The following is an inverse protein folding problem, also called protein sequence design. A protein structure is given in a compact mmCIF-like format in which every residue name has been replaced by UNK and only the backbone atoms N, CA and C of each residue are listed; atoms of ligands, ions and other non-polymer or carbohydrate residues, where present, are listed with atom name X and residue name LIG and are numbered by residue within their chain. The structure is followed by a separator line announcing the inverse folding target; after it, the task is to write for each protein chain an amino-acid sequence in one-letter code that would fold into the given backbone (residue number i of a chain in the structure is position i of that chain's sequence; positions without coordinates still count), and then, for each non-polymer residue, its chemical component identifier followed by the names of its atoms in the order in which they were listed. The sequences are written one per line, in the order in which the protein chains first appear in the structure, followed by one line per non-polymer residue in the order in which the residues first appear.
data_IF_567057652828
#
_entry.id   IF_567057652828
#
_cell.length_a   1.000
_cell.length_b   1.000
_cell.length_c   1.000
_cell.angle_alpha   90.00
_cell.angle_beta   90.00
_cell.angle_gamma   90.00
#
_symmetry.space_group_name_H-M   'P 1'
#
loop_
_entity.id
_entity.type
_entity.pdbx_description
1 polymer ?
#
# COMPACT_ATOMS: atom_id res chain seq x y z
N UNK A 1 14.28 -2.72 23.80
CA UNK A 1 14.13 -2.97 22.46
C UNK A 1 13.70 -2.20 21.89
N UNK A 2 14.37 -1.13 21.20
CA UNK A 2 13.86 -0.65 19.93
C UNK A 2 13.65 -0.83 18.64
N UNK A 3 12.35 -0.21 18.07
CA UNK A 3 11.99 -0.98 16.48
C UNK A 3 12.52 0.45 15.73
N UNK A 4 14.07 -0.18 14.80
CA UNK A 4 13.67 1.10 13.94
C UNK A 4 13.66 0.38 12.53
N UNK A 5 12.91 1.76 11.93
CA UNK A 5 12.40 1.10 10.74
C UNK A 5 12.78 2.45 9.34
N UNK A 6 13.17 1.61 8.99
CA UNK A 6 14.36 2.58 7.74
C UNK A 6 13.11 2.36 6.30
N UNK A 7 12.88 3.42 5.53
CA UNK A 7 11.40 3.62 4.48
C UNK A 7 12.27 4.41 3.21
N UNK A 8 12.25 3.81 2.23
CA UNK A 8 12.38 4.77 0.74
C UNK A 8 11.08 5.17 0.37
N UNK A 9 11.14 6.95 0.20
CA UNK A 9 9.85 7.41 -0.26
C UNK A 9 10.02 8.49 -1.16
N UNK A 10 10.35 8.73 -2.79
CA UNK A 10 10.59 9.41 -3.07
C UNK A 10 9.34 9.39 -4.61
N UNK A 11 9.75 10.25 -5.38
CA UNK A 11 8.60 10.77 -6.88
C UNK A 11 8.61 9.60 -7.70
N UNK A 12 9.80 9.03 -7.82
CA UNK A 12 9.92 8.23 -8.87
C UNK A 12 9.87 6.55 -8.87
N UNK A 13 9.42 5.96 -6.94
CA UNK A 13 9.01 4.86 -6.96
C UNK A 13 7.63 4.83 -5.84
N UNK A 14 7.13 6.04 -5.42
CA UNK A 14 6.36 6.29 -4.52
C UNK A 14 6.35 5.64 -2.92
N UNK A 15 5.60 5.85 -2.59
CA UNK A 15 5.24 5.74 -0.73
C UNK A 15 4.88 5.00 -0.27
N UNK A 16 4.74 3.77 -0.71
CA UNK A 16 4.30 2.29 -0.22
C UNK A 16 5.45 1.98 1.27
N UNK A 17 6.10 1.94 0.74
CA UNK A 17 7.36 1.41 1.89
C UNK A 17 6.74 2.67 3.34
N UNK A 18 7.08 3.41 2.77
CA UNK A 18 6.92 4.70 3.94
C UNK A 18 5.60 4.58 4.93
N UNK A 19 4.47 3.78 4.62
CA UNK A 19 3.21 3.58 4.90
C UNK A 19 3.56 2.17 5.61
N UNK A 20 3.76 1.78 4.85
CA UNK A 20 4.27 0.28 5.34
C UNK A 20 5.33 0.29 6.49
N UNK A 21 6.13 0.98 6.29
CA UNK A 21 6.95 1.28 7.82
C UNK A 21 6.14 1.94 9.06
N UNK A 22 5.37 2.78 8.97
CA UNK A 22 4.57 3.59 9.53
C UNK A 22 3.23 2.88 9.97
N UNK A 23 3.09 1.48 9.39
CA UNK A 23 1.98 0.72 10.29
C UNK A 23 3.04 -0.31 11.16
N UNK A 24 4.24 -0.66 10.82
CA UNK A 24 4.96 -1.29 11.32
C UNK A 24 5.58 -0.50 12.45
N UNK A 25 5.75 0.70 12.84
CA UNK A 25 5.57 1.39 13.89
C UNK A 25 4.71 1.17 14.61
N UNK A 26 3.38 1.74 14.28
CA UNK A 26 2.18 1.41 14.84
C UNK A 26 2.01 -0.09 15.90
N UNK A 27 2.30 -1.10 15.27
CA UNK A 27 2.37 -2.39 15.78
C UNK A 27 3.43 -2.29 16.91
N UNK A 28 4.55 -1.85 16.60
CA UNK A 28 5.35 -1.83 17.48
C UNK A 28 5.48 -0.80 18.84
N UNK A 29 4.59 0.42 18.44
CA UNK A 29 4.22 0.92 19.45
C UNK A 29 3.23 0.09 20.26
N UNK A 30 2.08 -0.11 19.81
CA UNK A 30 0.99 -1.54 20.43
C UNK A 30 1.51 -2.50 21.28
N UNK A 31 3.11 -3.11 21.04
CA UNK A 31 3.77 -3.79 21.73
C UNK A 31 4.57 -3.32 22.74
N UNK A 32 4.17 -2.11 23.30
CA UNK A 32 5.50 -1.51 23.95
C UNK A 32 6.54 -0.94 23.72
N UNK A 33 7.15 -1.31 22.55
CA UNK A 33 8.24 -0.77 21.49
C UNK A 33 8.45 0.68 21.44
N UNK A 34 9.68 1.02 21.95
CA UNK A 34 9.67 2.51 21.31
C UNK A 34 10.07 2.77 19.56
N UNK A 35 9.77 3.42 18.99
CA UNK A 35 9.86 3.21 17.48
C UNK A 35 10.44 4.50 16.75
N UNK A 36 10.95 4.39 15.97
CA UNK A 36 11.87 5.47 15.25
C UNK A 36 11.73 5.66 13.66
N UNK A 37 11.86 5.82 13.13
CA UNK A 37 11.21 6.07 11.91
C UNK A 37 12.14 7.07 10.91
N UNK A 38 13.12 6.09 10.08
CA UNK A 38 14.10 6.92 9.12
C UNK A 38 13.59 6.82 8.00
N UNK A 39 13.80 8.22 7.25
CA UNK A 39 13.15 8.71 5.49
C UNK A 39 14.47 8.59 4.71
N UNK A 40 14.05 8.08 3.91
CA UNK A 40 15.09 7.80 2.55
C UNK A 40 14.91 8.44 1.45
N UNK A 41 15.08 9.72 0.62
CA UNK A 41 14.72 10.29 -0.66
C UNK A 41 13.58 11.78 0.15
N UNK A 42 13.22 12.17 -1.13
CA UNK A 42 12.70 13.24 -1.38
C UNK A 42 11.52 13.77 -0.98
N UNK A 43 10.33 12.35 -0.76
CA UNK A 43 9.04 12.61 0.17
C UNK A 43 9.16 11.81 1.29
N UNK A 44 9.91 10.96 1.60
CA UNK A 44 9.72 10.23 3.16
C UNK A 44 9.87 10.73 4.05
N UNK A 45 10.91 11.36 4.52
CA UNK A 45 10.45 12.09 6.08
C UNK A 45 9.15 13.18 6.26
N UNK A 46 9.03 14.00 4.64
CA UNK A 46 7.79 14.87 5.06
C UNK A 46 6.19 13.86 5.44
N UNK A 47 5.91 12.45 4.52
CA UNK A 47 5.40 12.04 4.86
C UNK A 47 5.29 11.44 5.67
N UNK A 48 6.36 10.66 6.61
CA UNK A 48 6.43 10.63 8.06
C UNK A 48 6.23 11.03 8.88
N UNK A 49 6.45 12.81 8.85
CA UNK A 49 5.98 13.33 10.04
C UNK A 49 4.34 14.26 9.57
N UNK A 50 3.63 14.10 8.53
CA UNK A 50 2.63 14.47 7.80
C UNK A 50 1.96 13.49 8.04
N UNK A 51 1.90 12.17 8.37
CA UNK A 51 0.43 10.82 8.76
C UNK A 51 1.09 9.80 9.76
N UNK A 52 2.93 10.48 10.53
CA UNK A 52 3.27 9.36 11.79
C UNK A 52 3.54 10.06 12.42
N UNK A 53 4.16 9.55 13.08
CA UNK A 53 4.69 10.18 14.83
C UNK A 53 6.16 11.34 14.26
N UNK A 54 5.66 12.59 14.16
CA UNK A 54 6.72 13.32 13.60
C UNK A 54 7.99 13.57 14.87
N UNK A 55 7.62 13.52 15.85
CA UNK A 55 8.42 13.48 17.09
C UNK A 55 9.88 12.61 16.85
N UNK A 56 9.38 11.18 16.43
CA UNK A 56 10.26 10.45 16.05
C UNK A 56 11.04 10.02 14.69
N UNK A 57 10.34 10.80 14.06
CA UNK A 57 10.65 10.84 12.59
C UNK A 57 12.00 11.57 12.05
N UNK A 58 13.03 10.84 11.19
CA UNK A 58 14.05 11.31 11.03
C UNK A 58 14.62 11.20 9.55
N UNK A 59 16.04 12.32 9.16
CA UNK A 59 16.32 11.62 7.70
C UNK A 59 17.18 10.38 7.97
N UNK A 60 17.80 9.22 7.28
CA UNK A 60 18.57 8.22 7.17
C UNK A 60 20.18 8.59 7.00
N UNK A 61 20.74 9.27 7.83
CA UNK A 61 22.17 9.38 7.64
C UNK A 61 23.06 9.13 8.39
N UNK A 62 24.07 8.63 8.18
CA UNK A 62 25.11 7.95 9.05
C UNK A 62 25.34 8.27 10.33
N UNK A 63 25.16 9.86 10.49
CA UNK A 63 25.42 10.06 11.79
C UNK A 63 24.24 9.75 12.73
N UNK A 64 22.59 9.72 12.12
CA UNK A 64 21.58 9.50 12.57
C UNK A 64 21.67 8.13 13.08
N UNK A 65 21.51 7.16 11.84
CA UNK A 65 22.32 5.31 11.98
C UNK A 65 23.13 5.36 13.42
N UNK A 66 23.81 6.10 13.14
CA UNK A 66 25.29 5.69 14.20
C UNK A 66 25.05 6.04 16.02
N UNK A 67 23.68 7.07 15.88
CA UNK A 67 23.72 7.34 17.07
C UNK A 67 22.12 6.89 17.60
N UNK A 68 22.05 5.54 16.90
CA UNK A 68 20.56 4.78 17.23
C UNK A 68 21.35 3.90 18.36
N UNK A 69 23.00 3.29 17.85
CA UNK A 69 23.41 2.46 18.57
C UNK A 69 23.31 2.33 20.09
N UNK A 70 23.26 1.02 20.90
CA UNK A 70 23.87 1.38 22.42
C UNK A 70 23.10 0.48 23.24
N UNK A 71 21.86 0.08 22.85
CA UNK A 71 21.10 -0.46 24.51
C UNK A 71 20.36 -2.00 24.06
N UNK A 72 20.93 -3.05 23.56
CA UNK A 72 20.68 -4.46 23.88
C UNK A 72 20.32 -4.37 22.64
N UNK A 73 19.56 -5.64 22.60
CA UNK A 73 19.20 -6.31 20.78
C UNK A 73 18.26 -5.49 20.65
N UNK A 74 18.38 -4.59 19.70
CA UNK A 74 17.37 -3.98 18.62
C UNK A 74 16.64 -4.27 17.95
N UNK A 75 15.73 -3.89 17.41
CA UNK A 75 15.30 -4.48 15.83
C UNK A 75 15.50 -3.64 14.95
N UNK A 76 15.82 -3.68 13.53
CA UNK A 76 15.96 -2.88 12.91
C UNK A 76 15.07 -3.46 11.11
N UNK A 77 14.23 -2.86 10.72
CA UNK A 77 13.67 -3.42 9.85
C UNK A 77 13.70 -2.59 8.36
N UNK A 78 14.06 -2.91 7.07
CA UNK A 78 14.70 -2.36 6.25
C UNK A 78 13.46 -2.52 5.02
N UNK A 79 12.87 -1.26 4.85
CA UNK A 79 11.92 -1.36 3.46
C UNK A 79 12.70 -0.20 2.21
N UNK A 80 13.24 -0.98 1.35
CA UNK A 80 14.12 -0.16 0.57
C UNK A 80 13.85 -0.90 -1.17
N UNK A 81 13.56 -0.01 -1.95
CA UNK A 81 13.30 -0.83 -3.21
C UNK A 81 14.69 -1.34 -4.44
N UNK A 82 15.61 -0.22 -4.07
CA UNK A 82 17.05 -0.17 -4.91
C UNK A 82 17.81 -0.83 -3.23
N UNK A 83 18.00 -2.34 -3.36
CA UNK A 83 18.89 -2.64 -1.97
C UNK A 83 20.47 -2.19 -2.47
N UNK A 84 21.20 -1.71 -2.93
CA UNK A 84 22.07 -1.05 -3.42
C UNK A 84 22.06 0.23 -3.06
N UNK A 85 21.28 0.65 -2.23
CA UNK A 85 21.21 2.24 -1.63
C UNK A 85 21.03 2.00 -0.48
N UNK A 86 21.17 0.69 0.33
CA UNK A 86 21.09 0.66 2.05
C UNK A 86 22.08 -0.63 2.27
N UNK A 87 23.09 -0.06 2.93
CA UNK A 87 24.52 -1.02 3.90
C UNK A 87 23.61 -1.46 5.22
N UNK A 88 22.92 -2.81 5.21
CA UNK A 88 22.88 -3.02 6.54
C UNK A 88 24.23 -3.63 8.04
N UNK A 89 25.75 -3.32 7.24
CA UNK A 89 27.08 -4.03 8.25
C UNK A 89 26.55 -2.82 9.48
N UNK A 90 26.26 -0.80 8.94
CA UNK A 90 26.02 -0.37 10.33
C UNK A 90 25.26 -1.13 11.40
N UNK A 91 24.32 -1.63 11.11
CA UNK A 91 23.20 -2.32 11.60
C UNK A 91 23.41 -3.03 12.61
N UNK A 92 23.93 -4.17 11.64
CA UNK A 92 24.85 -5.86 12.10
C UNK A 92 25.92 -5.92 13.26
N UNK A 93 26.62 -4.72 12.87
CA UNK A 93 27.46 -4.34 13.64
C UNK A 93 27.14 -3.67 15.06
N UNK A 94 26.11 -2.45 15.00
CA UNK A 94 25.64 -3.02 16.57
C UNK A 94 24.82 -3.47 17.02
N UNK A 95 24.76 -4.64 16.81
CA UNK A 95 24.15 -5.83 17.03
C UNK A 95 22.27 -6.06 17.26
N UNK A 96 21.92 -5.26 16.29
CA UNK A 96 20.60 -5.31 15.53
C UNK A 96 20.25 -6.74 15.31
N UNK A 97 18.97 -7.36 15.36
CA UNK A 97 18.14 -8.04 14.38
C UNK A 97 17.80 -7.58 13.22
N UNK A 98 18.20 -7.68 11.98
CA UNK A 98 18.14 -6.88 11.07
C UNK A 98 16.93 -7.96 10.11
N UNK A 99 15.85 -6.90 9.41
CA UNK A 99 14.85 -7.77 9.09
C UNK A 99 14.65 -6.62 7.47
N UNK A 100 14.75 -7.79 6.27
CA UNK A 100 14.25 -6.80 4.87
C UNK A 100 12.99 -7.14 4.81
N UNK A 101 12.28 -6.15 4.24
CA UNK A 101 10.57 -6.02 3.16
C UNK A 101 11.09 -5.96 2.20
N UNK A 102 10.84 -7.09 1.59
CA UNK A 102 11.13 -6.99 0.40
C UNK A 102 10.61 -8.07 -1.03
N UNK A 103 10.27 -7.54 -2.31
CA UNK A 103 8.80 -7.86 -2.90
C UNK A 103 8.79 -8.77 -3.86
N UNK A 104 10.15 -8.84 -4.59
CA UNK A 104 10.23 -9.54 -5.89
C UNK A 104 11.06 -10.85 -6.02
N UNK A 105 11.58 -11.27 -4.57
CA UNK A 105 11.90 -12.55 -4.79
C UNK A 105 13.25 -12.72 -4.76
N UNK A 106 14.32 -11.77 -4.64
CA UNK A 106 15.88 -11.44 -5.01
C UNK A 106 16.23 -11.98 -3.48
N UNK A 107 15.85 -11.57 -2.76
CA UNK A 107 16.01 -11.82 -1.09
C UNK A 107 17.36 -11.14 -0.73
N UNK A 108 17.77 -10.73 0.08
CA UNK A 108 18.60 -9.37 0.92
C UNK A 108 19.74 -10.46 1.81
N UNK A 109 20.97 -10.73 1.38
CA UNK A 109 21.51 -12.14 2.19
C UNK A 109 22.66 -10.98 2.88
N UNK A 110 22.27 -10.24 3.33
CA UNK A 110 22.68 -8.96 4.92
C UNK A 110 21.63 -8.96 5.83
N UNK A 111 20.35 -9.72 5.63
CA UNK A 111 19.50 -9.59 6.50
C UNK A 111 19.41 -11.03 7.48
N UNK A 112 19.01 -11.11 8.45
CA UNK A 112 18.58 -11.85 9.76
C UNK A 112 17.34 -12.74 9.28
N UNK A 113 16.40 -12.06 8.84
CA UNK A 113 14.77 -12.31 8.77
C UNK A 113 14.46 -11.23 7.39
N UNK A 114 13.80 -12.48 6.70
CA UNK A 114 12.78 -11.44 5.17
C UNK A 114 11.60 -11.36 5.24
N UNK A 115 10.94 -10.43 5.14
CA UNK A 115 9.33 -10.16 5.36
C UNK A 115 9.02 -9.82 3.27
N UNK A 116 8.53 -10.91 2.71
CA UNK A 116 7.93 -10.68 1.34
C UNK A 116 5.92 -10.89 1.65
N UNK A 117 5.86 -9.87 1.85
CA UNK A 117 4.31 -9.43 1.38
C UNK A 117 3.52 -9.92 0.83
N UNK A 118 4.18 -10.09 -1.04
CA UNK A 118 3.58 -9.95 -1.80
C UNK A 118 2.75 -10.96 -2.40
N UNK A 119 1.57 -10.55 -3.37
CA UNK A 119 0.77 -11.47 -3.37
C UNK A 119 1.16 -12.43 -4.45
N UNK A 120 2.03 -12.61 -5.69
CA UNK A 120 3.09 -13.44 -6.19
C UNK A 120 3.53 -14.50 -5.68
N UNK A 121 3.33 -15.58 -5.51
CA UNK A 121 3.82 -16.69 -4.90
C UNK A 121 4.85 -17.25 -5.51
N UNK A 122 5.28 -16.99 -7.12
CA UNK A 122 6.49 -17.39 -7.71
C UNK A 122 7.87 -15.90 -6.78
N UNK A 123 7.54 -15.40 -6.08
CA UNK A 123 8.24 -14.04 -5.75
C UNK A 123 8.45 -14.61 -4.35
N UNK A 124 7.81 -15.81 -3.32
CA UNK A 124 8.04 -16.27 -2.21
C UNK A 124 9.82 -17.12 -2.20
N UNK A 125 10.19 -17.33 -3.46
CA UNK A 125 11.08 -18.26 -3.28
C UNK A 125 12.24 -17.56 -2.98
N UNK A 126 12.71 -17.51 -1.78
CA UNK A 126 14.12 -17.17 -1.48
C UNK A 126 14.67 -17.63 -1.32
N UNK A 127 16.58 -17.12 -1.22
CA UNK A 127 17.67 -18.10 -0.92
C UNK A 127 17.56 -18.73 0.29
N UNK A 128 18.32 -19.72 0.61
CA UNK A 128 18.80 -20.58 2.32
C UNK A 128 19.28 -19.58 2.80
N UNK A 129 19.28 -19.89 4.64
CA UNK A 129 20.04 -18.82 5.02
C UNK A 129 19.52 -17.42 6.11
N UNK A 130 18.56 -17.65 6.13
CA UNK A 130 17.83 -17.07 7.03
C UNK A 130 17.38 -16.96 8.03
N UNK A 131 17.27 -16.59 9.16
CA UNK A 131 16.52 -16.89 10.63
C UNK A 131 14.91 -17.54 10.44
N UNK A 132 14.40 -16.55 9.76
CA UNK A 132 12.76 -16.71 9.09
C UNK A 132 12.53 -15.68 8.01
N UNK A 133 11.75 -16.64 7.52
CA UNK A 133 11.12 -16.27 6.25
C UNK A 133 9.96 -15.72 6.41
N UNK A 134 8.69 -14.56 6.33
CA UNK A 134 7.58 -14.37 6.67
C UNK A 134 6.94 -13.71 5.11
N UNK A 135 6.28 -15.08 4.55
CA UNK A 135 5.48 -14.66 3.04
C UNK A 135 4.23 -14.56 2.59
N UNK A 136 3.48 -13.90 2.01
CA UNK A 136 2.31 -13.33 1.80
C UNK A 136 1.64 -12.36 2.30
N UNK A 137 0.32 -12.22 1.83
CA UNK A 137 -0.35 -11.32 1.97
C UNK A 137 -1.20 -11.35 3.61
N UNK A 138 -0.95 -12.69 4.52
CA UNK A 138 -0.74 -12.46 5.52
C UNK A 138 -0.02 -11.88 6.18
N UNK A 139 1.04 -11.67 5.59
CA UNK A 139 2.52 -10.25 6.37
C UNK A 139 2.55 -9.04 5.86
N UNK A 140 1.13 -8.25 5.30
CA UNK A 140 1.21 -7.40 4.44
C UNK A 140 1.38 -6.11 5.75
N UNK A 141 1.86 -5.23 5.66
CA UNK A 141 2.01 -4.35 7.07
C UNK A 141 0.79 -2.95 6.35
N UNK A 142 -0.05 -3.43 6.91
CA UNK A 142 -1.24 -2.27 6.47
C UNK A 142 -1.21 -2.03 8.38
N UNK A 143 -2.05 -0.05 8.22
CA UNK A 143 -1.71 0.74 9.84
C UNK A 143 -3.27 -0.48 10.37
N UNK A 144 -3.09 -0.22 11.68
CA UNK A 144 -4.00 -1.32 12.72
C UNK A 144 -5.28 -0.90 12.90
N UNK A 145 -5.84 0.21 12.23
CA UNK A 145 -7.01 0.73 11.63
C UNK A 145 -7.89 -0.20 10.67
N UNK A 146 -6.77 -0.51 9.76
CA UNK A 146 -7.31 -1.78 8.36
C UNK A 146 -7.50 -3.47 9.41
N UNK A 147 -7.85 -3.34 10.07
CA UNK A 147 -7.97 -4.83 11.11
C UNK A 147 -9.24 -4.26 11.51
N UNK A 148 -9.48 -3.00 12.29
CA UNK A 148 -10.63 -2.84 13.13
C UNK A 148 -11.74 -2.57 12.04
N UNK A 149 -11.35 -1.88 10.74
CA UNK A 149 -12.15 -1.85 9.79
C UNK A 149 -12.93 -3.03 9.25
N UNK A 150 -12.34 -4.05 9.20
CA UNK A 150 -12.20 -5.54 8.73
C UNK A 150 -13.15 -5.88 9.34
N UNK A 151 -13.35 -5.67 10.98
CA UNK A 151 -13.93 -6.75 11.52
C UNK A 151 -15.72 -5.96 11.62
N UNK A 152 -15.38 -4.76 10.80
CA UNK A 152 -17.19 -4.57 10.27
C UNK A 152 -17.67 -5.05 9.50
N UNK A 153 -18.50 -5.59 9.35
CA UNK A 153 -19.33 -6.56 8.84
C UNK A 153 -20.27 -5.86 7.35
N UNK A 154 -19.82 -6.13 6.50
CA UNK A 154 -19.73 -5.16 4.91
C UNK A 154 -20.66 -6.56 4.16
N UNK A 155 -21.99 -5.78 3.68
CA UNK A 155 -23.07 -6.85 3.38
C UNK A 155 -22.68 -6.70 1.56
N UNK A 156 -22.78 -7.47 0.99
CA UNK A 156 -22.82 -8.03 -0.25
C UNK A 156 -23.17 -6.71 -0.99
N UNK A 157 -22.65 -5.70 -1.94
CA UNK A 157 -23.20 -5.06 -2.43
C UNK A 157 -23.20 -5.18 -4.08
N UNK A 158 -24.03 -5.53 -5.06
CA UNK A 158 -24.84 -5.85 -5.91
C UNK A 158 -24.70 -4.77 -7.05
N UNK A 159 -25.08 -3.62 -6.45
CA UNK A 159 -24.23 -2.04 -7.34
C UNK A 159 -23.62 -1.36 -6.23
N UNK A 160 -22.60 -1.43 -7.62
CA UNK A 160 -21.40 0.02 -7.12
C UNK A 160 -21.84 1.48 -7.41
N UNK A 161 -21.95 2.52 -6.69
CA UNK A 161 -22.71 3.94 -6.85
C UNK A 161 -21.20 4.70 -6.73
N UNK A 162 -20.68 4.41 -5.37
CA UNK A 162 -19.61 5.50 -4.97
C UNK A 162 -18.27 4.63 -5.35
N UNK A 163 -17.82 5.24 -6.29
CA UNK A 163 -16.25 4.96 -6.92
C UNK A 163 -15.20 5.54 -6.18
N UNK A 164 -14.45 5.15 -5.93
CA UNK A 164 -12.69 5.70 -5.26
C UNK A 164 -11.98 5.79 -6.24
N UNK A 165 -11.40 6.36 -6.49
CA UNK A 165 -9.94 6.61 -7.75
C UNK A 165 -8.72 6.83 -7.02
N UNK A 166 -7.75 6.39 -6.45
CA UNK A 166 -6.25 6.23 -5.99
C UNK A 166 -5.41 6.04 -6.79
N UNK A 167 -4.31 6.37 -7.65
CA UNK A 167 -2.87 5.45 -7.93
C UNK A 167 -2.01 5.47 -6.51
N UNK A 168 -2.39 5.91 -5.19
CA UNK A 168 -1.57 5.20 -4.16
C UNK A 168 -0.93 6.93 -3.85
N UNK A 169 0.41 6.65 -3.55
CA UNK A 169 1.19 7.98 -3.04
C UNK A 169 1.16 9.25 -3.80
N UNK A 170 1.50 8.92 -4.98
CA UNK A 170 2.43 9.57 -5.85
C UNK A 170 1.22 10.07 -7.31
N UNK A 171 0.89 8.54 -8.31
CA UNK A 171 0.52 8.54 -9.58
C UNK A 171 1.68 9.32 -10.46
N UNK A 172 2.15 8.61 -11.31
CA UNK A 172 3.86 8.95 -11.36
C UNK A 172 3.24 9.45 -13.12
N UNK A 173 2.00 9.00 -13.30
CA UNK A 173 1.79 8.74 -15.05
C UNK A 173 0.29 9.26 -14.78
N UNK A 174 -0.13 10.11 -14.21
CA UNK A 174 -1.60 10.31 -14.78
C UNK A 174 -2.73 10.13 -15.02
N UNK A 175 -2.18 8.53 -14.18
CA UNK A 175 -3.32 7.45 -14.44
C UNK A 175 -5.13 8.39 -13.81
N UNK A 176 -4.98 8.67 -12.72
CA UNK A 176 -6.05 9.61 -12.36
C UNK A 176 -6.81 10.30 -13.21
N UNK A 177 -5.99 11.06 -14.18
CA UNK A 177 -6.75 12.03 -15.11
C UNK A 177 -7.61 10.71 -16.18
N UNK A 178 -7.22 9.98 -16.58
CA UNK A 178 -7.33 9.00 -17.78
C UNK A 178 -8.72 8.33 -16.46
N UNK A 179 -8.68 8.43 -15.61
CA UNK A 179 -9.96 7.44 -14.69
C UNK A 179 -11.08 8.85 -14.84
N UNK A 180 -10.63 9.88 -14.28
CA UNK A 180 -11.51 11.25 -14.85
C UNK A 180 -12.36 11.19 -15.40
N UNK A 181 -11.41 11.79 -16.91
CA UNK A 181 -11.81 11.35 -18.28
C UNK A 181 -13.02 10.40 -18.22
N UNK A 182 -12.66 8.91 -18.48
CA UNK A 182 -13.45 7.81 -18.67
C UNK A 182 -14.44 7.87 -17.38
N UNK A 183 -14.67 8.08 -16.09
CA UNK A 183 -15.90 7.95 -15.35
C UNK A 183 -17.17 9.07 -16.28
N UNK A 184 -16.47 10.54 -16.32
CA UNK A 184 -17.06 11.36 -17.25
C UNK A 184 -17.83 11.04 -18.36
N UNK A 185 -17.39 10.06 -18.82
CA UNK A 185 -17.96 9.73 -20.17
C UNK A 185 -18.75 8.29 -20.03
N UNK A 186 -18.39 7.52 -18.77
CA UNK A 186 -19.20 6.91 -18.16
C UNK A 186 -20.60 7.50 -17.17
N UNK A 187 -21.14 8.87 -17.33
CA UNK A 187 -21.57 9.36 -16.47
C UNK A 187 -22.34 10.17 -17.55
N UNK A 188 -22.08 10.60 -18.79
CA UNK A 188 -22.52 11.45 -20.01
C UNK A 188 -23.57 10.48 -20.40
N UNK A 189 -23.24 9.19 -20.76
CA UNK A 189 -23.79 8.23 -21.36
C UNK A 189 -25.25 7.27 -19.88
N UNK A 190 -24.41 6.93 -18.95
CA UNK A 190 -25.16 6.42 -17.63
C UNK A 190 -25.03 6.86 -16.47
N UNK A 191 -25.40 8.19 -16.42
CA UNK A 191 -25.22 8.78 -15.29
C UNK A 191 -25.88 7.90 -13.94
N UNK A 192 -26.58 7.08 -13.41
CA UNK A 192 -27.16 6.10 -13.06
C UNK A 192 -26.26 5.28 -12.09
N UNK A 193 -24.98 4.44 -12.98
CA UNK A 193 -23.89 3.73 -12.74
C UNK A 193 -22.78 4.40 -11.62
N UNK A 194 -22.35 5.73 -11.95
CA UNK A 194 -21.87 6.43 -10.98
C UNK A 194 -23.02 7.29 -9.70
N UNK A 195 -23.02 7.07 -8.84
CA UNK A 195 -23.74 8.41 -7.91
C UNK A 195 -22.61 9.21 -7.59
N UNK A 196 -21.30 8.94 -7.35
CA UNK A 196 -20.33 9.94 -6.80
C UNK A 196 -18.87 9.11 -6.99
N UNK A 197 -18.36 9.93 -7.63
CA UNK A 197 -16.82 9.51 -7.75
C UNK A 197 -15.91 10.58 -6.75
N UNK A 198 -15.20 9.66 -5.81
CA UNK A 198 -14.48 10.55 -5.32
C UNK A 198 -12.93 10.39 -5.48
N UNK A 199 -12.02 11.35 -5.70
CA UNK A 199 -10.77 11.28 -6.20
C UNK A 199 -9.51 11.49 -4.62
N UNK A 200 -8.47 10.11 -4.14
CA UNK A 200 -8.07 10.55 -3.40
C UNK A 200 -6.71 10.35 -4.19
N UNK A 201 -6.30 11.76 -4.06
CA UNK A 201 -4.43 12.12 -4.32
C UNK A 201 -3.37 12.16 -3.46
N UNK A 202 -3.04 11.27 -3.64
CA UNK A 202 -1.44 10.55 -2.35
C UNK A 202 -0.65 12.43 -2.66
N UNK A 203 0.20 11.99 -1.47
CA UNK A 203 1.06 13.53 -0.68
C UNK A 203 2.06 14.02 -2.31
N UNK A 204 2.27 13.31 -3.15
CA UNK A 204 3.26 13.00 -4.33
C UNK A 204 2.47 13.78 -5.54
N UNK A 205 0.99 13.56 -4.97
CA UNK A 205 0.53 13.87 -6.75
C UNK A 205 0.28 15.56 -7.05
N UNK A 206 0.82 14.93 -8.37
CA UNK A 206 1.68 16.51 -9.53
C UNK A 206 0.38 17.44 -10.05
N UNK A 207 -0.88 16.46 -10.39
CA UNK A 207 -1.83 16.66 -11.62
C UNK A 207 -3.16 17.07 -11.00
N UNK A 208 -2.86 18.26 -9.93
CA UNK A 208 -4.25 18.61 -9.37
C UNK A 208 -4.71 19.93 -9.69
N UNK A 209 -4.09 20.60 -10.34
CA UNK A 209 -4.86 21.86 -11.51
C UNK A 209 -5.03 20.97 -12.84
N UNK A 210 -5.01 20.06 -13.24
CA UNK A 210 -5.21 19.31 -14.48
C UNK A 210 -6.70 18.18 -13.53
N UNK A 211 -6.22 17.82 -12.38
CA UNK A 211 -7.48 17.13 -12.21
C UNK A 211 -8.81 18.38 -11.97
N UNK A 212 -8.28 18.98 -11.17
CA UNK A 212 -9.71 20.06 -10.82
C UNK A 212 -10.12 20.81 -12.29
N UNK A 213 -9.62 21.00 -13.18
CA UNK A 213 -10.09 21.31 -14.74
C UNK A 213 -11.21 20.64 -15.51
N UNK A 214 -10.51 19.47 -15.33
CA UNK A 214 -11.12 18.20 -16.11
C UNK A 214 -12.46 17.98 -15.19
N UNK A 215 -12.60 17.98 -13.67
CA UNK A 215 -13.87 18.09 -13.19
C UNK A 215 -14.57 19.01 -13.43
N UNK A 216 -14.49 20.26 -13.03
CA UNK A 216 -15.45 21.57 -13.41
C UNK A 216 -15.65 21.97 -14.92
N UNK A 217 -15.35 21.01 -15.64
CA UNK A 217 -15.89 20.79 -17.08
C UNK A 217 -16.79 19.28 -17.27
N UNK A 218 -17.12 18.71 -16.21
CA UNK A 218 -17.78 17.45 -16.18
C UNK A 218 -19.14 17.60 -15.52
N UNK A 219 -20.18 17.15 -15.72
CA UNK A 219 -21.75 17.22 -14.92
C UNK A 219 -21.43 15.82 -13.80
N UNK A 220 -19.99 14.88 -13.92
CA UNK A 220 -19.54 14.01 -12.78
C UNK A 220 -19.52 14.52 -11.55
N UNK A 221 -21.02 14.12 -10.41
CA UNK A 221 -20.92 14.37 -9.39
C UNK A 221 -19.64 13.68 -8.47
N UNK A 222 -18.27 14.47 -8.36
CA UNK A 222 -17.01 14.68 -7.60
C UNK A 222 -16.60 14.95 -6.77
N UNK A 223 -15.83 14.38 -5.94
CA UNK A 223 -14.83 15.21 -4.86
C UNK A 223 -14.00 14.73 -4.49
N UNK A 224 -12.86 15.78 -4.72
CA UNK A 224 -10.96 15.48 -4.58
C UNK A 224 -10.96 15.55 -3.27
N UNK A 225 -9.93 14.62 -2.43
CA UNK A 225 -9.45 14.63 -0.96
C UNK A 225 -8.01 14.40 -1.50
N UNK A 226 -7.19 15.06 -0.37
CA UNK A 226 -6.56 15.54 -0.19
C UNK A 226 -5.74 15.46 1.62
N UNK A 227 -4.41 14.51 1.52
CA UNK A 227 -4.32 14.29 3.26
C UNK A 227 -5.48 13.57 3.99
N UNK A 228 -5.67 12.44 3.17
CA UNK A 228 -6.70 11.70 3.74
C UNK A 228 -5.92 11.01 4.89
N UNK A 229 -5.84 11.07 5.97
CA UNK A 229 -5.39 10.30 7.48
C UNK A 229 -6.34 8.93 7.61
N UNK A 230 -7.19 8.85 7.32
CA UNK A 230 -8.48 7.59 7.38
C UNK A 230 -8.98 6.57 6.32
N UNK A 231 -7.49 6.91 5.52
CA UNK A 231 -7.88 5.73 4.41
C UNK A 231 -8.50 4.63 4.20
N UNK A 232 -8.48 4.14 5.42
CA UNK A 232 -9.26 2.87 5.56
C UNK A 232 -10.76 3.05 5.62
N UNK A 233 -11.97 4.12 6.23
CA UNK A 233 -13.02 4.69 6.20
C UNK A 233 -13.35 4.78 4.77
N UNK A 234 -12.35 5.67 3.95
CA UNK A 234 -13.32 5.47 2.31
C UNK A 234 -12.72 4.53 1.76
N UNK A 235 -12.33 2.97 1.93
CA UNK A 235 -12.15 2.05 1.20
C UNK A 235 -13.65 0.94 2.01
N UNK A 236 -13.71 1.94 2.87
CA UNK A 236 -15.26 0.99 3.60
C UNK A 236 -16.38 1.41 2.84
N UNK A 237 -16.29 2.61 2.89
CA UNK A 237 -17.60 3.71 2.10
C UNK A 237 -17.46 3.24 0.80
N UNK A 238 -16.33 2.88 -0.11
CA UNK A 238 -16.33 2.80 -1.68
C UNK A 238 -16.67 1.40 -2.06
N UNK A 239 -17.85 1.34 -3.04
CA UNK A 239 -18.83 0.09 -3.54
C UNK A 239 -17.67 -0.01 -4.65
N UNK A 240 -16.41 0.86 -5.52
CA UNK A 240 -15.62 0.36 -6.25
C UNK A 240 -14.42 1.13 -6.10
N UNK A 241 -13.28 0.14 -6.03
CA UNK A 241 -12.00 0.64 -5.99
C UNK A 241 -11.48 0.95 -7.31
N UNK A 242 -10.71 2.60 -7.99
CA UNK A 242 -10.03 1.93 -9.23
C UNK A 242 -8.50 2.54 -8.21
N UNK A 243 -7.50 1.86 -9.03
CA UNK A 243 -6.59 2.01 -7.94
C UNK A 243 -5.23 1.22 -9.40
N UNK A 244 -3.98 1.70 -9.10
CA UNK A 244 -2.88 1.04 -9.34
C UNK A 244 -2.27 -0.38 -8.29
N UNK A 245 -1.81 -1.07 -9.51
CA UNK A 245 -1.30 -2.22 -8.40
C UNK A 245 -0.61 -2.66 -7.44
N UNK A 246 -0.45 -1.17 -6.70
CA UNK A 246 0.81 -1.38 -5.46
C UNK A 246 0.00 -1.73 -3.99
N UNK A 247 0.69 -1.78 -3.05
CA UNK A 247 -0.24 -1.77 -1.37
C UNK A 247 -1.30 -1.27 -1.40
N UNK A 248 -2.02 -0.18 -2.27
CA UNK A 248 -3.48 0.37 -2.13
C UNK A 248 -4.25 -0.67 -2.22
N UNK A 249 -4.25 -1.49 -3.66
CA UNK A 249 -4.83 -2.49 -3.83
C UNK A 249 -5.23 -3.47 -2.63
N UNK A 250 -4.20 -3.99 -1.85
CA UNK A 250 -4.06 -5.08 -0.91
C UNK A 250 -5.29 -3.97 0.39
N UNK A 251 -4.99 -3.04 0.56
CA UNK A 251 -5.35 -2.17 1.80
C UNK A 251 -6.92 -2.12 1.43
N UNK A 252 -7.67 -1.62 -0.13
CA UNK A 252 -8.80 -1.74 -0.58
C UNK A 252 -9.40 -3.11 -0.38
N UNK A 253 -8.40 -4.67 -0.93
CA UNK A 253 -8.80 -5.69 -0.27
C UNK A 253 -9.73 -5.99 1.33
N UNK A 254 -8.38 -5.76 2.16
CA UNK A 254 -8.91 -5.96 3.71
C UNK A 254 -10.14 -5.37 4.13
N UNK A 255 -10.21 -3.62 3.28
CA UNK A 255 -11.69 -3.19 4.10
C UNK A 255 -12.83 -3.85 2.72
N UNK A 256 -13.15 -5.09 2.70
CA UNK A 256 -13.71 -5.62 1.64
C UNK A 256 -13.93 -4.50 0.05
N UNK A 257 -13.57 -3.81 -0.28
CA UNK A 257 -13.90 -3.11 -1.18
C UNK A 257 -13.46 -2.91 -2.81
N UNK A 258 -14.09 -4.19 -3.71
CA UNK A 258 -13.98 -4.65 -4.94
C UNK A 258 -12.63 -3.54 -5.36
N UNK A 259 -11.82 -3.87 -6.49
CA UNK A 259 -10.68 -3.10 -6.82
C UNK A 259 -10.76 -3.23 -8.50
N UNK A 260 -10.76 -2.19 -9.22
CA UNK A 260 -10.15 -2.16 -11.07
C UNK A 260 -8.61 -1.59 -10.81
N UNK A 261 -7.77 -2.14 -11.58
CA UNK A 261 -6.64 -2.52 -11.77
C UNK A 261 -6.08 -1.87 -12.97
N UNK A 262 -5.76 -0.53 -13.39
CA UNK A 262 -4.94 0.30 -13.78
C UNK A 262 -3.32 0.43 -13.70
N UNK A 263 -2.38 -0.33 -13.49
CA UNK A 263 -1.25 -0.21 -13.14
C UNK A 263 -0.40 0.17 -14.01
N UNK A 264 0.39 0.96 -13.39
CA UNK A 264 1.86 2.00 -13.95
C UNK A 264 2.97 1.26 -14.07
N UNK A 265 3.61 0.28 -13.29
CA UNK A 265 4.80 -0.17 -13.40
C UNK A 265 4.67 -1.90 -13.48
N UNK A 266 5.59 -2.76 -14.35
CA UNK A 266 5.55 -4.00 -14.77
C UNK A 266 4.94 -5.13 -13.27
N UNK A 267 5.81 -4.37 -12.09
CA UNK A 267 5.94 -5.69 -11.11
C UNK A 267 4.13 -5.25 -10.31
N UNK A 268 2.98 -4.24 -10.42
CA UNK A 268 2.20 -3.74 -10.32
C UNK A 268 1.18 -4.83 -11.53
N UNK A 269 1.46 -4.76 -12.50
CA UNK A 269 0.52 -5.96 -13.32
C UNK A 269 0.35 -7.57 -12.38
N UNK A 270 1.69 -7.74 -12.38
CA UNK A 270 1.58 -8.90 -12.04
C UNK A 270 0.89 -9.47 -10.37
N UNK A 271 0.67 -8.52 -9.51
CA UNK A 271 0.28 -8.18 -8.39
C UNK A 271 -1.30 -7.47 -8.71
N UNK A 272 -1.69 -7.30 -9.41
CA UNK A 272 -3.17 -7.29 -9.91
C UNK A 272 -3.39 -8.48 -10.62
N UNK A 273 -2.85 -9.00 -11.70
CA UNK A 273 -3.10 -10.48 -12.36
C UNK A 273 -3.23 -11.63 -11.02
N UNK A 274 -2.82 -11.52 -9.94
CA UNK A 274 -2.87 -12.46 -8.84
C UNK A 274 -3.91 -11.92 -7.61
N UNK A 275 -4.23 -10.77 -7.91
CA UNK A 275 -5.20 -10.09 -7.51
C UNK A 275 -6.70 -10.69 -8.12
N UNK A 276 -7.14 -10.90 -9.52
CA UNK A 276 -7.65 -10.98 -10.22
C UNK A 276 -7.91 -12.99 -9.85
N UNK A 277 -6.81 -13.55 -10.19
CA UNK A 277 -6.56 -14.57 -9.81
C UNK A 277 -7.31 -15.20 -8.90
N UNK A 278 -7.31 -14.72 -7.41
CA UNK A 278 -7.67 -14.40 -6.33
C UNK A 278 -9.51 -14.03 -6.32
N UNK A 279 -9.55 -13.45 -7.27
CA UNK A 279 -11.08 -12.86 -7.50
C UNK A 279 -11.67 -11.63 -6.67
N UNK A 280 -10.84 -11.16 -6.10
CA UNK A 280 -11.48 -10.01 -5.40
C UNK A 280 -10.58 -8.50 -6.50
N UNK A 281 -10.40 -8.16 -7.58
CA UNK A 281 -10.04 -7.31 -8.24
C UNK A 281 -9.97 -7.91 -9.68
N UNK A 282 -10.24 -6.84 -10.60
CA UNK A 282 -9.87 -6.86 -12.27
C UNK A 282 -8.68 -6.66 -12.62
N UNK A 283 -7.45 -6.89 -13.85
CA UNK A 283 -6.45 -6.06 -14.20
C UNK A 283 -6.37 -6.04 -15.50
N UNK A 284 -6.71 -4.24 -15.69
CA UNK A 284 -6.80 -4.41 -17.14
C UNK A 284 -5.20 -3.62 -17.45
N UNK A 285 -5.16 -2.57 -18.46
CA UNK A 285 -4.06 -2.16 -18.82
C UNK A 285 -3.31 -1.18 -18.21
N UNK A 286 -2.31 -0.77 -18.56
CA UNK A 286 -1.32 0.16 -18.45
C UNK A 286 -2.41 1.97 -18.49
N UNK A 287 -2.59 2.19 -17.03
CA UNK A 287 -3.21 3.49 -16.68
C UNK A 287 -3.10 4.68 -18.16
N UNK A 288 -1.73 5.21 -17.81
CA UNK A 288 -1.53 6.17 -18.98
C UNK A 288 -1.51 6.04 -20.08
N UNK A 289 -1.40 4.41 -20.85
CA UNK A 289 -1.35 4.11 -21.93
C UNK A 289 -3.04 3.42 -22.19
N UNK A 290 -3.76 3.69 -21.44
CA UNK A 290 -5.42 3.41 -21.65
C UNK A 290 -6.10 4.37 -22.16
N UNK A 291 -6.97 4.29 -23.44
CA UNK A 291 -7.86 5.36 -24.12
C UNK A 291 -8.80 5.75 -23.39
N UNK A 292 -9.37 6.86 -22.57
CA UNK A 292 -10.70 6.90 -21.74
C UNK A 292 -11.68 6.48 -22.26
N UNK A 293 -12.38 6.56 -23.67
CA UNK A 293 -13.06 5.70 -24.05
C UNK A 293 -12.77 4.24 -23.98
N UNK A 294 -11.86 3.62 -24.00
CA UNK A 294 -11.69 2.04 -23.49
C UNK A 294 -11.83 1.88 -22.06
N UNK A 295 -11.48 2.98 -21.12
CA UNK A 295 -11.20 2.62 -19.57
C UNK A 295 -13.04 2.80 -19.90
N UNK A 296 -13.57 4.07 -20.22
CA UNK A 296 -15.24 4.18 -19.84
C UNK A 296 -15.55 2.83 -20.11
N UNK A 297 -15.91 1.78 -21.18
CA UNK A 297 -16.33 0.71 -21.51
C UNK A 297 -16.26 -0.26 -20.81
N UNK A 298 -14.92 -0.82 -19.76
CA UNK A 298 -14.21 -1.61 -19.23
C UNK A 298 -15.06 -1.13 -17.57
N UNK A 299 -14.97 0.36 -17.13
CA UNK A 299 -15.88 0.72 -15.88
C UNK A 299 -16.83 0.37 -16.10
N UNK A 300 -17.79 0.10 -17.49
CA UNK A 300 -19.07 0.01 -17.57
C UNK A 300 -19.52 -1.65 -17.30
N UNK A 301 -18.83 -1.86 -17.81
CA UNK A 301 -19.02 -3.68 -17.81
C UNK A 301 -18.55 -4.27 -16.42
N UNK A 302 -17.80 -3.53 -15.74
CA UNK A 302 -17.72 -3.91 -14.50
C UNK A 302 -18.43 -3.63 -13.41
N UNK A 303 -19.35 -2.16 -13.84
CA UNK A 303 -19.96 -1.74 -13.05
C UNK A 303 -21.36 -2.35 -12.98
N UNK A 304 -21.68 -3.30 -13.91
CA UNK A 304 -22.97 -3.71 -14.30
C UNK A 304 -22.78 -5.17 -13.69
N UNK A 305 -21.65 -5.52 -13.52
CA UNK A 305 -21.74 -6.93 -13.25
C UNK A 305 -21.50 -7.04 -11.82
N UNK A 306 -22.55 -7.00 -11.14
CA UNK A 306 -23.46 -7.49 -9.78
C UNK A 306 -22.92 -8.46 -9.09
N UNK A 307 -22.74 -9.64 -9.44
CA UNK A 307 -22.44 -10.62 -9.21
C UNK A 307 -20.95 -10.44 -8.72
N UNK A 308 -19.95 -9.98 -9.89
CA UNK A 308 -18.71 -10.28 -9.29
C UNK A 308 -18.65 -9.04 -8.17
N UNK A 309 -19.15 -7.74 -8.21
CA UNK A 309 -18.95 -7.00 -7.07
C UNK A 309 -19.23 -7.42 -5.90
N UNK A 310 -20.28 -7.92 -5.84
CA UNK A 310 -20.81 -9.15 -4.49
C UNK A 310 -20.10 -10.17 -3.82
N UNK A 311 -19.45 -10.36 -4.86
CA UNK A 311 -18.36 -11.45 -4.02
C UNK A 311 -17.06 -11.03 -4.09
N UNK A 312 -16.48 -9.81 -4.81
CA UNK A 312 -15.10 -9.48 -4.68
C UNK A 312 -14.98 -9.23 -3.51
N UNK A 313 -15.66 -8.31 -2.73
CA UNK A 313 -15.49 -7.84 -1.85
C UNK A 313 -14.84 -8.85 -0.53
N UNK A 314 -16.06 -10.24 -0.29
CA UNK A 314 -15.82 -10.86 0.71
C UNK A 314 -14.09 -11.90 0.28
N UNK A 315 -13.86 -11.89 -0.87
CA UNK A 315 -12.76 -12.53 -1.40
C UNK A 315 -11.54 -11.79 -0.81
N UNK A 316 -12.31 -10.08 -1.09
CA UNK A 316 -10.49 -10.00 -0.61
C UNK A 316 -10.34 -9.37 0.51
N UNK A 317 -11.74 -9.70 1.43
CA UNK A 317 -11.52 -9.85 3.05
C UNK A 317 -10.76 -11.21 3.37
N UNK A 318 -11.18 -12.18 2.61
CA UNK A 318 -10.31 -13.56 3.13
C UNK A 318 -9.11 -13.92 3.02
N UNK A 319 -8.33 -12.61 1.68
CA UNK A 319 -6.93 -12.44 1.24
C UNK A 319 -6.47 -12.22 2.69
N UNK A 320 -6.80 -10.66 2.95
CA UNK A 320 -6.09 -9.59 3.67
C UNK A 320 -7.14 -9.34 4.99
N UNK A 321 -6.47 -9.50 5.91
CA UNK A 321 -6.93 -9.62 7.54
C UNK A 321 -6.72 -8.10 8.30
N UNK A 322 -5.71 -7.56 7.66
CA UNK A 322 -4.95 -6.54 8.58
C UNK A 322 -4.21 -6.73 9.47
N UNK A 323 -4.07 -7.93 9.51
CA UNK A 323 -3.22 -8.11 10.66
C UNK A 323 -1.55 -8.10 10.32
N UNK A 324 -0.86 -8.23 9.78
CA UNK A 324 0.50 -8.35 8.81
C UNK A 324 1.16 -7.80 10.09
N UNK A 325 1.17 -6.22 10.01
CA UNK A 325 2.24 -5.54 10.98
C UNK A 325 2.16 -6.11 12.11
N UNK A 326 1.35 -6.62 12.65
CA UNK A 326 1.25 -7.14 14.22
C UNK A 326 1.90 -8.66 14.09
N UNK A 327 1.73 -9.57 13.20
CA UNK A 327 2.52 -10.45 13.03
C UNK A 327 4.14 -10.83 12.48
N UNK A 328 3.96 -9.64 12.22
CA UNK A 328 5.69 -9.44 11.38
C UNK A 328 6.30 -8.96 12.79
N UNK A 329 5.71 -7.71 13.30
CA UNK A 329 6.26 -7.76 15.21
C UNK A 329 6.40 -8.27 16.01
N UNK A 330 5.61 -9.46 16.29
CA UNK A 330 5.79 -10.51 17.58
C UNK A 330 6.80 -11.46 16.78
N UNK A 331 6.71 -11.93 15.61
CA UNK A 331 8.01 -12.68 15.03
C UNK A 331 9.40 -12.39 15.20
N UNK A 332 9.65 -10.96 14.77
CA UNK A 332 10.83 -10.18 14.82
C UNK A 332 10.80 -10.14 16.79
N UNK A 333 10.34 -9.98 17.12
CA UNK A 333 10.45 -10.09 18.96
C UNK A 333 10.47 -11.12 19.57
N UNK A 334 9.53 -12.50 19.19
CA UNK A 334 10.04 -13.84 19.35
C UNK A 334 11.38 -14.29 19.11
N UNK A 335 12.09 -13.71 17.70
CA UNK A 335 13.76 -14.30 17.66
C UNK A 335 14.38 -13.25 18.54
N UNK A 336 14.06 -12.45 19.48
CA UNK A 336 15.16 -11.45 20.41
C UNK A 336 15.00 -12.32 21.22
N UNK A 337 13.77 -12.43 22.15
CA UNK A 337 13.67 -13.23 23.13
C UNK A 337 14.56 -14.80 23.02
N UNK A 338 15.06 -15.66 22.34
CA UNK A 338 15.79 -16.93 22.37
C UNK A 338 17.47 -16.68 22.17
N UNK A 339 17.46 -15.90 22.70
CA UNK A 339 19.40 -15.27 23.22
C UNK A 339 19.56 -15.80 24.49
N UNK A 340 18.85 -16.36 25.30
CA UNK A 340 19.50 -17.16 26.17
C UNK A 340 20.41 -18.54 26.37
#
# INVERSE_FOLDING_TARGET
MTLVLIAEGRREIGLGHVFACMALAGAGRAAGMPTRLLGIGDLALATMRRFGDAANAYDADEETLAAMGGEGPDIAVVDVRRPEEFDFAPLARAGYLTCALEEFGEGRPEAMVMVNPAPVRAWHRLPDGYRAVLSGLSYLPVRPEYAEVHERARAPMPQARRVLVTMGGVDRTGATLVMARALGLVHAERPELVGVARFVCGPGFTYAASLDRLLAESDLNSEVLTDVPDMWERFFEADLVISAGGNTLFEAACCGAPSVVFWEDPHERERGEAAEAAGFARCFGRGQDTAPVDAARILEDVLDDGTWLAQAGERGRQAVDGRGASRIVSALVGLCGGRE
#
